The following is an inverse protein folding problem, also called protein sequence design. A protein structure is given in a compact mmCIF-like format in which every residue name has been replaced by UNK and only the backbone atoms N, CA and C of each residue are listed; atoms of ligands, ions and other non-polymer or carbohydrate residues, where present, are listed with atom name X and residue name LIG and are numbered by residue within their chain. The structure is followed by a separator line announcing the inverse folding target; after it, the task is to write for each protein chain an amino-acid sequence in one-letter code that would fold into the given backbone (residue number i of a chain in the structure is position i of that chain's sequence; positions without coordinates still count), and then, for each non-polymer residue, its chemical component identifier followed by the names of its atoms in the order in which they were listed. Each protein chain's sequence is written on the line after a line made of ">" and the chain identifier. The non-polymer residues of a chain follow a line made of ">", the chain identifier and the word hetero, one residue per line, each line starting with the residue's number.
data_IF_487622144886
#
_entry.id   IF_487622144886
#
_cell.length_a   1.000
_cell.length_b   1.000
_cell.length_c   1.000
_cell.angle_alpha   90.00
_cell.angle_beta   90.00
_cell.angle_gamma   90.00
#
_symmetry.space_group_name_H-M   'P 1'
#
loop_
_entity.id
_entity.type
_entity.pdbx_description
1 polymer ?
#
# COMPACT_ATOMS: atom_id res chain seq x y z
N UNK A 1 16.99 -4.49 20.69
CA UNK A 1 18.13 -4.43 19.75
C UNK A 1 18.92 -3.30 18.59
N UNK A 2 19.97 -2.80 19.61
CA UNK A 2 20.52 -1.59 19.40
C UNK A 2 21.40 -1.39 18.26
N UNK A 3 21.27 -0.83 16.88
CA UNK A 3 22.76 -0.09 15.97
C UNK A 3 21.87 -0.91 14.73
N UNK A 4 20.65 -1.57 14.37
CA UNK A 4 19.99 -2.17 13.24
C UNK A 4 19.72 -1.81 12.09
N UNK A 5 19.77 -0.93 11.21
CA UNK A 5 19.17 -0.22 10.31
C UNK A 5 18.42 -1.33 9.66
N UNK A 6 17.39 -1.66 9.59
CA UNK A 6 17.01 -2.95 8.58
C UNK A 6 15.78 -1.70 8.24
N UNK A 7 16.13 -1.87 6.56
CA UNK A 7 15.06 -1.35 5.98
C UNK A 7 14.44 -2.87 5.25
N UNK A 8 13.25 -2.89 5.55
CA UNK A 8 12.31 -3.76 5.07
C UNK A 8 11.38 -3.73 3.95
N UNK A 9 10.48 -4.56 3.34
CA UNK A 9 9.81 -4.70 2.85
C UNK A 9 8.88 -3.30 2.59
N UNK A 10 9.07 -2.39 2.04
CA UNK A 10 7.69 -1.38 1.79
C UNK A 10 6.43 -1.83 1.13
N UNK A 11 5.68 -1.89 1.84
CA UNK A 11 4.71 -2.27 1.18
C UNK A 11 3.59 -1.28 1.00
N UNK A 12 3.18 -1.13 -0.72
CA UNK A 12 2.15 -0.48 -1.34
C UNK A 12 1.51 -0.52 -2.29
N UNK A 13 0.37 -0.08 -2.26
CA UNK A 13 -1.05 -0.76 -3.31
C UNK A 13 -1.29 0.50 -3.94
N UNK A 14 -1.77 0.15 -5.43
CA UNK A 14 -1.97 1.72 -6.31
C UNK A 14 -3.44 1.20 -7.00
N UNK A 15 -3.88 2.10 -6.74
CA UNK A 15 -5.33 2.11 -7.85
C UNK A 15 -5.05 2.73 -9.13
N UNK A 16 -5.24 2.55 -10.41
CA UNK A 16 -4.95 2.83 -11.56
C UNK A 16 -6.05 2.91 -12.29
N UNK A 17 -6.78 3.47 -12.93
CA UNK A 17 -7.77 3.64 -14.00
C UNK A 17 -7.48 2.78 -15.22
N UNK A 18 -8.69 3.12 -16.32
CA UNK A 18 -8.54 2.28 -17.53
C UNK A 18 -7.92 3.21 -18.41
N UNK A 19 -6.98 4.07 -17.89
CA UNK A 19 -6.39 5.45 -18.93
C UNK A 19 -4.92 5.12 -18.38
N UNK A 20 -4.55 4.64 -16.98
CA UNK A 20 -2.86 4.80 -16.91
C UNK A 20 -2.94 5.40 -16.15
N UNK A 21 -3.78 6.16 -15.39
CA UNK A 21 -3.94 7.40 -14.55
C UNK A 21 -4.15 7.02 -13.45
N UNK A 22 -2.98 7.25 -12.21
CA UNK A 22 -3.34 6.74 -10.63
C UNK A 22 -4.64 7.46 -9.80
N UNK A 23 -5.18 7.36 -9.65
CA UNK A 23 -6.66 7.59 -8.81
C UNK A 23 -5.90 7.77 -7.09
N UNK A 24 -5.24 6.20 -6.68
CA UNK A 24 -5.19 6.72 -5.13
C UNK A 24 -3.65 5.79 -5.07
N UNK A 25 -2.90 6.27 -3.53
CA UNK A 25 -1.75 4.98 -2.97
C UNK A 25 -2.01 5.40 -2.09
N UNK A 26 -1.85 4.07 -1.64
CA UNK A 26 -2.01 3.31 0.10
C UNK A 26 -0.14 3.00 0.53
N UNK A 27 0.44 3.93 1.12
CA UNK A 27 1.80 3.62 1.49
C UNK A 27 2.06 3.09 2.90
N UNK A 28 3.14 2.12 3.14
CA UNK A 28 3.06 1.18 5.09
C UNK A 28 2.09 0.50 5.09
N UNK A 29 1.63 -0.52 4.14
CA UNK A 29 0.52 -0.92 4.18
C UNK A 29 0.72 -2.43 5.04
N UNK A 30 -0.32 -2.39 6.03
CA UNK A 30 -0.54 -3.93 6.72
C UNK A 30 -1.02 -4.74 6.22
N UNK A 31 -0.74 -5.99 5.61
CA UNK A 31 -1.81 -6.94 5.32
C UNK A 31 -3.29 -7.16 5.75
N UNK A 32 -3.27 -7.14 7.15
CA UNK A 32 -4.43 -7.75 7.62
C UNK A 32 -5.35 -6.53 7.36
N UNK A 33 -6.50 -7.21 6.13
CA UNK A 33 -8.04 -6.33 6.24
C UNK A 33 -7.82 -4.76 5.21
N UNK A 34 -6.66 -5.35 4.52
CA UNK A 34 -6.21 -3.97 3.61
C UNK A 34 -7.11 -4.78 2.54
N UNK A 35 -7.71 -5.49 1.94
CA UNK A 35 -8.15 -5.67 0.94
C UNK A 35 -9.68 -5.23 0.97
N UNK A 36 -10.13 -4.85 2.15
CA UNK A 36 -11.82 -4.35 2.60
C UNK A 36 -11.30 -3.24 2.19
N UNK A 37 -10.13 -2.18 2.54
CA UNK A 37 -10.40 -1.02 2.96
C UNK A 37 -9.82 -0.24 0.98
N UNK A 38 -9.39 -1.40 0.61
CA UNK A 38 -9.09 -0.82 -1.22
C UNK A 38 -10.93 -1.22 -1.37
N UNK A 39 -11.41 -1.77 -0.90
CA UNK A 39 -13.09 -2.08 -1.65
C UNK A 39 -13.87 -1.30 -1.49
N UNK A 40 -13.22 -0.42 -0.03
CA UNK A 40 -14.14 0.98 0.54
C UNK A 40 -13.65 1.92 -0.56
N UNK A 41 -12.61 1.78 -1.12
CA UNK A 41 -12.23 2.93 -1.55
C UNK A 41 -12.21 3.09 -2.93
N UNK A 42 -12.35 2.22 -3.55
CA UNK A 42 -12.96 1.79 -5.33
C UNK A 42 -14.53 2.61 -5.64
#
# INVERSE_FOLDING_TARGET
>A
MYGKKVTGVIRTTVIIDGKGKVEKIFSKVKAKGHATKVLEEL
#
